data_IF_812460599981
#
_entry.id   IF_812460599981
#
_cell.length_a   1.000
_cell.length_b   1.000
_cell.length_c   1.000
_cell.angle_alpha   90.00
_cell.angle_beta   90.00
_cell.angle_gamma   90.00
#
_symmetry.space_group_name_H-M   'P 1'
#
loop_
_entity.id
_entity.type
_entity.pdbx_description
1 polymer ?
#
# COMPACT_ATOMS: atom_id res chain seq x y z
N UNK A 1 2.34 25.73 24.09
CA UNK A 1 2.61 26.35 22.64
C UNK A 1 3.30 24.99 21.82
N UNK A 2 2.96 23.82 21.48
CA UNK A 2 3.61 22.81 20.51
C UNK A 2 4.07 23.59 19.29
N UNK A 3 5.00 23.12 19.21
CA UNK A 3 5.90 24.07 18.00
C UNK A 3 5.22 23.16 16.59
N UNK A 4 4.91 23.76 16.31
CA UNK A 4 3.65 23.83 14.80
C UNK A 4 4.16 23.82 13.51
N UNK A 5 5.53 22.68 13.51
CA UNK A 5 6.22 22.44 12.54
C UNK A 5 5.47 21.43 12.06
N UNK A 6 5.20 21.03 10.70
CA UNK A 6 4.53 20.14 9.56
C UNK A 6 5.45 18.67 10.15
N UNK A 7 5.14 17.40 10.47
CA UNK A 7 5.67 16.35 10.36
C UNK A 7 6.19 15.87 9.10
N UNK A 8 7.05 15.40 9.49
CA UNK A 8 8.10 15.07 8.32
C UNK A 8 7.75 12.97 8.12
N UNK A 9 8.46 12.74 6.83
CA UNK A 9 8.33 11.40 6.70
C UNK A 9 8.70 10.45 8.07
N UNK A 10 9.99 10.59 8.43
CA UNK A 10 10.62 9.72 9.84
C UNK A 10 9.75 10.04 11.15
N UNK A 11 9.46 11.15 10.96
CA UNK A 11 8.31 11.16 12.15
C UNK A 11 7.12 11.00 12.48
N UNK A 12 6.86 10.18 11.75
CA UNK A 12 5.33 9.02 11.58
C UNK A 12 5.64 8.44 12.75
N UNK A 13 4.42 8.43 13.66
CA UNK A 13 4.31 7.58 14.87
C UNK A 13 2.77 7.07 14.75
N UNK A 14 1.64 7.61 14.17
CA UNK A 14 0.34 7.66 14.16
C UNK A 14 -0.39 7.01 12.78
N UNK A 15 -1.51 6.43 12.69
CA UNK A 15 -2.22 6.00 11.33
C UNK A 15 -2.76 7.37 10.99
N UNK A 16 -2.78 7.82 11.87
CA UNK A 16 -3.46 8.85 11.30
C UNK A 16 -2.68 10.00 10.55
N UNK A 17 -1.50 10.04 10.37
CA UNK A 17 -0.49 10.74 10.00
C UNK A 17 -0.74 10.31 8.34
N UNK A 18 -0.75 8.97 8.27
CA UNK A 18 -1.04 8.05 6.60
C UNK A 18 -2.47 9.13 6.29
N UNK A 19 -3.26 9.68 6.90
CA UNK A 19 -4.49 10.66 6.62
C UNK A 19 -4.14 11.88 5.50
N UNK A 20 -2.65 12.06 6.03
CA UNK A 20 -2.44 13.24 5.18
C UNK A 20 -1.80 13.61 4.29
N UNK A 21 -1.66 12.24 3.45
CA UNK A 21 -0.90 11.52 2.57
C UNK A 21 -1.34 12.85 0.84
N UNK A 22 -0.64 13.03 -0.02
CA UNK A 22 -1.00 13.57 -0.82
C UNK A 22 -1.71 12.94 -1.93
N UNK A 23 -2.74 13.02 -2.53
CA UNK A 23 -3.99 11.79 -3.88
C UNK A 23 -3.40 11.26 -4.08
N UNK A 24 -2.55 12.08 -5.36
CA UNK A 24 -1.34 10.45 -5.91
C UNK A 24 -0.76 9.85 -4.76
N UNK A 25 -0.14 9.72 -3.56
CA UNK A 25 0.44 8.45 -3.37
C UNK A 25 -1.00 7.81 -2.35
N UNK A 26 -2.25 8.00 -2.44
CA UNK A 26 -3.57 7.22 -2.27
C UNK A 26 -3.98 6.64 -3.58
N UNK A 27 -3.42 7.27 -4.96
CA UNK A 27 -3.94 7.03 -6.27
C UNK A 27 -2.82 5.73 -6.33
N UNK A 28 -1.84 6.05 -6.31
CA UNK A 28 -0.48 5.23 -6.53
C UNK A 28 -0.21 3.58 -5.64
N UNK A 29 -0.99 4.04 -4.32
CA UNK A 29 -1.51 2.69 -3.32
C UNK A 29 -2.74 1.72 -3.73
N UNK A 30 -3.86 2.58 -4.31
CA UNK A 30 -4.79 2.06 -4.42
C UNK A 30 -4.06 1.01 -6.02
N UNK A 31 -3.69 1.88 -6.73
CA UNK A 31 -3.57 0.89 -7.83
C UNK A 31 -2.35 -0.31 -7.81
N UNK A 32 -1.47 -0.50 -6.58
CA UNK A 32 -0.73 -1.45 -6.35
C UNK A 32 -1.64 -2.64 -5.90
N UNK A 33 -2.74 -2.22 -5.07
CA UNK A 33 -3.80 -3.18 -4.44
C UNK A 33 -4.75 -3.61 -5.33
N UNK A 34 -5.30 -3.19 -6.49
CA UNK A 34 -5.68 -3.58 -7.70
C UNK A 34 -5.20 -4.38 -8.40
N UNK A 35 -3.93 -4.00 -8.89
CA UNK A 35 -2.99 -4.73 -9.62
C UNK A 35 -2.48 -6.01 -8.88
N UNK A 36 -2.63 -5.93 -7.76
CA UNK A 36 -2.06 -7.22 -6.58
C UNK A 36 -3.30 -8.29 -6.79
N UNK A 37 -4.62 -7.98 -7.06
CA UNK A 37 -6.03 -8.32 -7.13
C UNK A 37 -5.83 -9.38 -8.28
N UNK A 38 -6.12 -8.29 -9.34
CA UNK A 38 -5.69 -8.59 -10.64
C UNK A 38 -4.71 -9.87 -10.86
N UNK A 39 -3.23 -9.87 -10.35
CA UNK A 39 -2.19 -11.12 -10.72
C UNK A 39 -2.82 -11.98 -9.89
N UNK A 40 -3.35 -12.24 -9.09
CA UNK A 40 -3.38 -13.27 -8.41
C UNK A 40 -4.75 -13.51 -8.63
N UNK A 41 -5.57 -12.89 -9.21
CA UNK A 41 -6.65 -13.90 -10.01
C UNK A 41 -6.40 -14.76 -11.17
N UNK A 42 -5.45 -13.77 -11.76
CA UNK A 42 -4.26 -14.85 -12.89
C UNK A 42 -3.65 -16.06 -12.68
N UNK A 43 -2.70 -15.45 -11.29
CA UNK A 43 -2.09 -16.59 -10.87
C UNK A 43 -2.68 -17.76 -10.02
N UNK A 44 -4.05 -17.58 -9.51
CA UNK A 44 -4.91 -18.48 -9.02
C UNK A 44 -5.43 -19.54 -10.27
N UNK A 45 -5.81 -19.11 -11.06
CA UNK A 45 -6.00 -20.24 -12.67
C UNK A 45 -4.79 -20.86 -12.54
N UNK A 46 -3.80 -20.76 -12.85
CA UNK A 46 -2.44 -21.60 -12.75
C UNK A 46 -1.65 -22.24 -12.11
N UNK A 47 -1.64 -22.13 -10.59
CA UNK A 47 -1.16 -22.57 -9.39
C UNK A 47 -2.16 -23.03 -8.54
N UNK A 48 -1.94 -24.41 -8.24
CA UNK A 48 -2.96 -25.28 -7.07
C UNK A 48 -2.34 -25.85 -5.83
N UNK A 49 -1.09 -25.55 -5.91
CA UNK A 49 -0.46 -26.47 -4.71
C UNK A 49 -0.54 -25.68 -3.54
N UNK A 50 -0.27 -26.39 -2.27
CA UNK A 50 -0.76 -25.84 -0.98
C UNK A 50 1.05 -24.87 -1.11
N UNK A 51 1.63 -24.19 -1.23
CA UNK A 51 3.43 -23.44 -1.07
C UNK A 51 2.19 -22.05 -2.33
N UNK A 52 0.98 -21.76 -3.04
CA UNK A 52 1.43 -20.95 -3.84
C UNK A 52 0.96 -19.70 -3.28
N UNK A 53 0.07 -20.14 -2.59
CA UNK A 53 0.07 -18.37 -1.25
C UNK A 53 0.88 -17.71 -0.75
N UNK A 54 1.75 -18.73 0.04
CA UNK A 54 2.67 -18.18 1.17
C UNK A 54 3.99 -17.86 -0.31
N UNK A 55 4.29 -18.57 -1.31
CA UNK A 55 4.95 -17.81 -2.52
C UNK A 55 4.63 -16.69 -3.40
N UNK A 56 3.28 -16.78 -3.33
CA UNK A 56 3.19 -15.45 -4.19
C UNK A 56 2.90 -14.36 -2.41
N UNK A 57 2.50 -14.41 -1.41
CA UNK A 57 2.40 -13.47 -0.27
C UNK A 57 3.65 -12.87 -0.41
N UNK A 58 4.63 -13.41 0.00
CA UNK A 58 6.35 -13.45 0.08
C UNK A 58 6.69 -12.86 -1.16
N UNK A 59 6.39 -13.51 -2.46
CA UNK A 59 7.07 -12.77 -3.72
C UNK A 59 6.24 -11.05 -3.86
N UNK A 60 4.85 -10.97 -3.35
CA UNK A 60 4.72 -9.48 -3.79
C UNK A 60 4.96 -8.67 -2.52
N UNK A 61 4.76 -9.09 -1.34
CA UNK A 61 5.72 -7.81 -0.48
C UNK A 61 7.42 -7.60 -0.30
N UNK A 62 7.92 -8.88 -0.85
CA UNK A 62 9.51 -8.43 -1.26
C UNK A 62 9.53 -7.98 -2.04
N UNK A 63 8.60 -7.78 -3.45
CA UNK A 63 8.78 -6.96 -4.47
C UNK A 63 8.25 -5.48 -4.05
N UNK A 64 7.76 -5.05 -2.91
CA UNK A 64 7.29 -3.74 -2.80
C UNK A 64 8.33 -3.28 -1.69
N UNK A 65 8.78 -4.05 -1.09
CA UNK A 65 9.99 -3.94 -0.02
C UNK A 65 11.27 -3.60 0.08
N UNK A 66 11.70 -4.52 -1.26
CA UNK A 66 12.91 -4.43 -1.58
C UNK A 66 13.39 -2.83 -2.46
N UNK A 67 12.73 -2.47 -3.56
CA UNK A 67 12.93 -1.39 -3.69
C UNK A 67 13.23 -0.25 -2.67
N UNK A 68 12.79 -0.34 -1.32
CA UNK A 68 12.69 0.71 -0.47
C UNK A 68 13.83 0.50 0.08
N UNK A 69 14.41 -0.96 0.54
CA UNK A 69 15.43 -1.81 1.26
C UNK A 69 16.71 -0.53 0.43
N UNK A 70 16.70 -0.86 -0.59
CA UNK A 70 17.58 -0.34 -1.59
C UNK A 70 18.04 1.02 -1.53
N UNK A 71 16.91 1.87 -1.80
CA UNK A 71 17.24 3.01 -1.58
C UNK A 71 17.27 3.68 -0.32
N UNK A 72 17.15 2.98 0.63
CA UNK A 72 17.39 3.59 2.16
C UNK A 72 18.88 3.15 2.30
N UNK A 73 19.44 1.91 2.30
CA UNK A 73 21.04 2.15 1.66
C UNK A 73 21.93 2.76 1.73
N UNK A 74 21.57 3.80 0.47
CA UNK A 74 21.68 4.74 0.23
C UNK A 74 21.50 5.88 0.82
N UNK A 75 21.32 6.21 1.98
CA UNK A 75 20.50 7.30 2.28
C UNK A 75 21.46 7.79 3.38
N UNK A 76 21.99 9.08 3.39
CA UNK A 76 23.09 9.40 3.93
C UNK A 76 22.69 10.95 5.47
N UNK A 77 23.46 11.46 5.88
CA UNK A 77 23.71 12.53 7.23
C UNK A 77 23.07 13.51 5.79
N UNK A 78 22.86 13.87 4.61
CA UNK A 78 22.42 14.69 4.19
C UNK A 78 20.85 14.42 3.34
N UNK A 79 20.61 13.69 3.95
CA UNK A 79 18.96 13.00 3.37
C UNK A 79 18.08 14.33 3.82
N UNK A 80 17.56 14.29 2.72
CA UNK A 80 16.23 15.74 3.03
C UNK A 80 14.76 15.26 3.30
N UNK A 81 13.94 14.66 4.70
CA UNK A 81 12.84 13.99 4.79
C UNK A 81 11.99 15.35 4.47
N UNK A 82 11.25 15.37 3.43
CA UNK A 82 10.08 16.44 3.20
C UNK A 82 8.83 16.18 4.41
N UNK A 83 8.08 17.48 4.61
CA UNK A 83 6.61 17.18 4.97
C UNK A 83 5.60 16.43 4.65
N UNK A 84 5.24 15.62 5.22
CA UNK A 84 4.12 14.86 5.15
C UNK A 84 3.37 15.21 4.07
N UNK A 85 2.38 15.83 3.89
CA UNK A 85 1.81 16.94 3.00
C UNK A 85 2.19 17.25 1.57
N UNK A 86 3.58 17.16 1.37
CA UNK A 86 4.87 17.37 0.04
C UNK A 86 5.48 16.25 -0.28
N UNK A 87 5.27 14.76 0.03
CA UNK A 87 5.97 14.01 -0.10
C UNK A 87 5.73 13.49 -1.81
N UNK A 88 6.72 13.41 -2.81
CA UNK A 88 6.57 12.40 -3.63
C UNK A 88 6.29 10.89 -3.56
N UNK A 89 5.50 10.61 -4.51
CA UNK A 89 5.13 9.25 -4.33
C UNK A 89 6.09 8.48 -5.02
N UNK A 90 6.80 8.39 -5.91
CA UNK A 90 7.98 7.86 -5.97
C UNK A 90 9.57 8.00 -5.75
N UNK A 91 9.70 9.09 -5.02
CA UNK A 91 10.66 10.13 -4.59
C UNK A 91 11.10 9.28 -3.30
N UNK A 92 9.58 9.95 -2.30
CA UNK A 92 10.07 9.94 -1.28
C UNK A 92 9.62 8.59 -0.05
N UNK A 93 8.85 7.46 -0.64
CA UNK A 93 8.45 6.35 -0.39
C UNK A 93 9.53 6.07 0.51
N UNK A 94 10.89 5.85 0.34
CA UNK A 94 11.84 5.15 0.93
C UNK A 94 11.92 5.59 2.53
N UNK A 95 11.55 7.15 2.65
CA UNK A 95 12.03 7.77 3.67
C UNK A 95 11.03 7.67 5.09
N UNK A 96 9.84 7.08 4.46
CA UNK A 96 8.73 6.83 5.79
C UNK A 96 9.59 5.90 6.72
N UNK A 97 8.37 6.17 8.47
CA UNK A 97 8.72 5.50 9.07
C UNK A 97 8.44 3.56 9.16
N UNK A 98 9.92 2.83 9.68
CA UNK A 98 9.52 1.87 9.04
C UNK A 98 8.32 0.87 9.85
N UNK A 99 7.64 1.40 10.80
CA UNK A 99 6.29 0.76 10.90
C UNK A 99 5.11 0.75 9.74
N UNK A 100 5.35 2.09 8.79
CA UNK A 100 4.55 2.72 7.87
C UNK A 100 4.23 1.63 6.98
N UNK A 101 5.65 0.96 6.43
CA UNK A 101 5.92 -0.37 5.99
C UNK A 101 5.14 -1.47 6.83
N UNK A 102 5.61 -1.98 7.29
CA UNK A 102 4.80 -2.60 8.29
C UNK A 102 3.41 -2.78 8.23
N UNK A 103 2.67 -1.93 8.31
CA UNK A 103 0.92 -1.83 8.03
C UNK A 103 0.68 -1.99 6.61
N UNK A 104 1.44 -1.33 5.79
CA UNK A 104 1.53 -1.27 4.15
C UNK A 104 1.79 -2.80 3.52
N UNK A 105 2.43 -3.45 4.64
CA UNK A 105 3.22 -4.66 4.05
C UNK A 105 1.76 -5.83 4.61
N UNK A 106 0.69 -5.44 5.70
CA UNK A 106 -0.44 -5.73 6.89
C UNK A 106 -1.17 -6.00 5.41
N UNK A 107 -1.40 -4.59 5.03
CA UNK A 107 -2.47 -4.68 4.59
C UNK A 107 -2.53 -5.11 2.88
N UNK A 108 -1.35 -5.16 2.35
CA UNK A 108 -1.11 -5.95 1.03
C UNK A 108 -1.37 -7.14 1.19
N UNK A 109 -1.04 -8.04 2.30
CA UNK A 109 -1.04 -9.27 2.27
C UNK A 109 -2.72 -9.82 3.08
N UNK A 110 -3.02 -8.45 3.77
CA UNK A 110 -4.23 -8.83 3.66
C UNK A 110 -5.32 -8.95 2.35
N UNK A 111 -4.76 -8.34 1.36
CA UNK A 111 -5.81 -8.04 0.22
C UNK A 111 -5.38 -9.26 -0.51
N UNK A 112 -3.93 -9.94 -0.41
CA UNK A 112 -3.46 -11.40 -0.92
C UNK A 112 -4.47 -12.26 -0.52
N UNK A 113 -4.38 -12.66 0.48
CA UNK A 113 -5.05 -13.69 1.36
C UNK A 113 -6.72 -13.26 1.41
N UNK A 114 -7.19 -12.41 0.64
CA UNK A 114 -8.63 -12.27 0.99
C UNK A 114 -8.99 -12.72 -0.44
N UNK A 115 -8.31 -11.87 -1.51
CA UNK A 115 -8.65 -12.48 -2.82
C UNK A 115 -8.43 -13.61 -3.45
N UNK A 116 -7.42 -14.25 -3.03
CA UNK A 116 -6.74 -15.27 -3.01
C UNK A 116 -8.00 -16.57 -2.30
N UNK A 117 -8.88 -16.51 -1.45
CA UNK A 117 -9.61 -16.93 -0.70
C UNK A 117 -11.09 -17.03 -1.67
N UNK A 118 -11.37 -15.69 -2.24
CA UNK A 118 -12.54 -15.23 -3.00
C UNK A 118 -12.16 -16.49 -3.96
N UNK A 119 -10.86 -16.35 -5.02
CA UNK A 119 -11.15 -16.76 -6.49
C UNK A 119 -10.45 -18.30 -5.81
N UNK A 120 -10.37 -18.78 -4.83
CA UNK A 120 -10.25 -20.34 -4.63
C UNK A 120 -11.56 -20.86 -4.65
N UNK A 121 -12.55 -19.89 -4.08
CA UNK A 121 -14.15 -20.35 -4.25
C UNK A 121 -15.01 -19.95 -5.18
N UNK A 122 -14.62 -19.40 -5.59
CA UNK A 122 -15.55 -18.65 -7.41
C UNK A 122 -14.55 -17.73 -8.08
N UNK A 123 -13.71 -18.10 -9.26
CA UNK A 123 -13.34 -17.60 -10.37
C UNK A 123 -13.82 -17.49 -11.15
N UNK A 124 -14.44 -16.16 -11.48
CA UNK A 124 -15.41 -15.42 -12.64
C UNK A 124 -15.23 -14.11 -12.50
N UNK A 125 -15.49 -13.64 -13.78
CA UNK A 125 -15.14 -12.29 -13.46
C UNK A 125 -16.07 -11.45 -12.55
N UNK A 126 -17.12 -11.81 -12.34
CA UNK A 126 -18.16 -11.14 -11.31
C UNK A 126 -17.28 -10.61 -10.22
N UNK A 127 -16.94 -11.96 -9.23
CA UNK A 127 -16.00 -11.50 -8.74
C UNK A 127 -14.89 -11.02 -8.41
N UNK A 128 -13.93 -10.88 -9.63
CA UNK A 128 -12.85 -10.40 -9.93
C UNK A 128 -13.18 -8.75 -9.55
N UNK A 129 -14.36 -8.31 -10.47
CA UNK A 129 -14.82 -7.11 -10.60
C UNK A 129 -15.36 -6.78 -8.89
N UNK A 130 -16.21 -7.36 -8.42
CA UNK A 130 -16.65 -6.78 -7.14
C UNK A 130 -15.16 -6.80 -6.16
N UNK A 131 -14.18 -7.60 -6.13
CA UNK A 131 -13.10 -7.51 -5.35
C UNK A 131 -12.38 -6.08 -5.69
N UNK A 132 -12.36 -5.90 -6.78
CA UNK A 132 -11.55 -4.74 -7.48
C UNK A 132 -12.44 -3.79 -6.65
N UNK A 133 -13.52 -3.61 -6.97
CA UNK A 133 -14.73 -1.95 -6.67
C UNK A 133 -14.23 -2.33 -5.30
N UNK A 134 -14.30 -2.92 -4.46
CA UNK A 134 -14.19 -3.24 -2.81
C UNK A 134 -12.47 -2.74 -2.24
N UNK A 135 -11.86 -3.13 -2.79
CA UNK A 135 -10.71 -2.87 -2.66
C UNK A 135 -10.39 -1.23 -3.10
N UNK A 136 -10.98 -1.11 -3.98
CA UNK A 136 -11.13 0.75 -4.67
C UNK A 136 -11.18 1.52 -3.87
N UNK A 137 -12.69 1.19 -3.25
CA UNK A 137 -13.52 2.06 -2.05
C UNK A 137 -12.87 2.27 -0.62
N UNK A 138 -12.14 0.72 -0.26
CA UNK A 138 -11.42 0.51 0.99
C UNK A 138 -10.37 1.84 0.71
N UNK A 139 -9.24 1.03 0.21
CA UNK A 139 -8.19 1.93 -0.37
C UNK A 139 -7.80 3.26 -0.30
N UNK A 140 -9.10 3.94 -1.08
CA UNK A 140 -9.24 5.14 -1.36
C UNK A 140 -9.60 5.67 -0.37
N UNK A 141 -10.64 5.15 0.34
CA UNK A 141 -11.62 6.05 1.74
C UNK A 141 -10.88 6.88 2.67
N UNK A 142 -9.41 7.24 3.04
CA UNK A 142 -8.71 8.47 3.32
C UNK A 142 -8.74 9.45 2.62
N UNK A 143 -8.79 9.42 1.68
CA UNK A 143 -8.77 10.22 0.16
C UNK A 143 -10.43 10.68 0.57
N UNK A 144 -11.33 9.66 0.36
CA UNK A 144 -12.87 10.47 0.51
C UNK A 144 -13.23 11.05 1.34
N UNK A 145 -13.02 10.80 2.83
CA UNK A 145 -13.17 11.58 3.74
C UNK A 145 -12.03 12.74 4.03
N UNK A 146 -10.93 12.80 3.29
CA UNK A 146 -10.51 14.33 2.68
C UNK A 146 -11.63 14.88 2.23
N UNK A 147 -11.38 14.70 0.86
CA UNK A 147 -12.28 15.34 -0.25
C UNK A 147 -13.54 16.00 0.58
N UNK A 148 -14.73 14.89 1.33
CA UNK A 148 -15.96 15.26 1.81
C UNK A 148 -15.61 15.81 3.07
N UNK A 149 -14.49 16.10 3.57
CA UNK A 149 -14.72 17.19 4.55
C UNK A 149 -14.14 18.44 4.17
N UNK A 150 -13.83 18.82 3.31
CA UNK A 150 -13.33 19.86 2.63
C UNK A 150 -14.32 20.52 1.66
N UNK A 151 -15.69 19.95 1.63
CA UNK A 151 -16.20 20.52 0.30
C UNK A 151 -17.85 20.47 0.97
#
# INVERSE_FOLDING_TARGET
MGDRRPKRLDEMDDLRDMGRFPVPVYAGATANILLTILLTYLLRGRFKGPLALPAWAVGIISANVLPVIALRSRMDEGTSFPPIEEMGFFGDQHKFSTWVYAVASGNMLFWIVLSWSLFSRRRDRKTLAGALVLAFVCTFFPAWVRLFRQA
#
